data_IF_487757708068
#
_entry.id   IF_487757708068
#
_cell.length_a   1.000
_cell.length_b   1.000
_cell.length_c   1.000
_cell.angle_alpha   90.00
_cell.angle_beta   90.00
_cell.angle_gamma   90.00
#
_symmetry.space_group_name_H-M   'P 1'
#
loop_
_entity.id
_entity.type
_entity.pdbx_description
1 polymer ?
#
# COMPACT_ATOMS: atom_id res chain seq x y z
N UNK A 1 -3.88 7.35 9.75
CA UNK A 1 -4.13 8.28 10.51
C UNK A 1 -2.47 8.84 10.86
N UNK A 2 -1.50 8.09 11.34
CA UNK A 2 -0.49 8.42 11.61
C UNK A 2 0.90 9.05 10.26
N UNK A 3 0.98 7.99 9.17
CA UNK A 3 1.25 8.42 8.47
C UNK A 3 0.93 9.47 7.26
N UNK A 4 -0.68 9.71 7.40
CA UNK A 4 -1.80 10.12 6.05
C UNK A 4 -2.43 11.38 6.35
N UNK A 5 -2.79 10.99 7.94
CA UNK A 5 -4.17 11.70 8.69
C UNK A 5 -5.44 11.70 8.27
N UNK A 6 -5.59 10.97 7.46
CA UNK A 6 -7.33 10.03 7.20
C UNK A 6 -7.33 8.78 8.43
N UNK A 7 -8.51 8.70 8.54
CA UNK A 7 -9.65 7.88 9.11
C UNK A 7 -10.29 7.02 8.03
N UNK A 8 -10.05 5.28 8.25
CA UNK A 8 -10.64 4.38 7.47
C UNK A 8 -11.71 3.64 8.31
N UNK A 9 -11.81 2.77 7.49
CA UNK A 9 -13.03 1.74 7.97
C UNK A 9 -13.54 0.55 7.72
N UNK A 10 -14.10 -0.76 8.10
CA UNK A 10 -14.59 -1.66 7.53
C UNK A 10 -13.06 -2.68 6.82
N UNK A 11 -11.81 -2.52 7.71
CA UNK A 11 -10.52 -3.38 7.62
C UNK A 11 -10.98 -4.52 7.33
N UNK A 12 -10.62 -5.08 6.34
CA UNK A 12 -10.36 -6.30 6.20
C UNK A 12 -8.82 -7.28 5.39
N UNK A 13 -8.85 -8.63 5.60
CA UNK A 13 -7.62 -9.09 5.10
C UNK A 13 -8.07 -9.38 3.33
N UNK A 14 -6.79 -9.05 2.98
CA UNK A 14 -6.74 -9.56 1.25
C UNK A 14 -6.00 -10.53 1.24
N UNK A 15 -4.63 -10.60 1.37
CA UNK A 15 -3.52 -11.49 1.42
C UNK A 15 -2.40 -10.88 1.92
N UNK A 16 -1.60 -12.29 1.97
CA UNK A 16 -0.13 -12.37 2.19
C UNK A 16 0.82 -12.50 1.44
N UNK A 17 1.93 -11.05 1.30
CA UNK A 17 2.83 -11.91 0.08
C UNK A 17 4.18 -11.77 0.70
N UNK A 18 4.99 -12.85 -0.10
CA UNK A 18 6.46 -12.89 0.62
C UNK A 18 7.90 -12.05 -0.22
N UNK A 19 8.28 -11.15 0.61
CA UNK A 19 9.13 -10.33 -0.23
C UNK A 19 10.39 -10.66 0.33
N UNK A 20 11.38 -10.97 -0.24
CA UNK A 20 13.24 -11.11 -0.37
C UNK A 20 13.75 -9.96 -0.70
N UNK A 21 14.35 -9.29 0.16
CA UNK A 21 15.27 -8.22 -0.48
C UNK A 21 16.62 -8.63 -0.67
N UNK A 22 17.26 -9.68 -1.29
CA UNK A 22 18.44 -10.30 -1.01
C UNK A 22 19.81 -9.66 -1.15
N UNK A 23 19.51 -8.08 -1.45
CA UNK A 23 20.99 -7.01 -1.70
C UNK A 23 20.96 -6.28 -0.10
N UNK A 24 19.65 -6.00 0.72
CA UNK A 24 19.60 -5.30 1.52
C UNK A 24 19.91 -6.48 2.70
N UNK A 25 19.53 -7.87 2.16
CA UNK A 25 19.63 -9.12 3.71
C UNK A 25 18.64 -8.87 4.44
N UNK A 26 17.06 -8.74 3.95
CA UNK A 26 15.79 -8.87 4.37
C UNK A 26 14.67 -9.11 3.55
N UNK A 27 13.94 -10.09 5.08
CA UNK A 27 12.89 -10.78 4.43
C UNK A 27 11.60 -10.57 5.06
N UNK A 28 10.61 -9.38 4.11
CA UNK A 28 9.38 -9.81 4.70
C UNK A 28 8.16 -10.48 4.39
N UNK A 29 7.33 -10.88 5.85
CA UNK A 29 5.94 -11.06 4.91
C UNK A 29 5.35 -9.78 5.11
N UNK A 30 4.69 -9.36 3.84
CA UNK A 30 3.56 -8.28 4.05
C UNK A 30 2.27 -8.95 3.97
N UNK A 31 1.63 -8.29 5.02
CA UNK A 31 0.15 -8.10 4.85
C UNK A 31 -0.62 -7.31 4.33
N UNK A 32 -1.37 -7.35 3.45
CA UNK A 32 -2.21 -6.60 2.62
C UNK A 32 -3.60 -6.29 3.11
N UNK A 33 -4.28 -4.97 3.46
CA UNK A 33 -5.27 -5.07 4.28
C UNK A 33 -6.05 -4.24 3.41
N UNK A 34 -7.30 -4.24 3.12
CA UNK A 34 -8.27 -3.44 2.72
C UNK A 34 -9.17 -2.28 3.31
N UNK A 35 -9.44 -1.47 2.98
CA UNK A 35 -10.44 -0.32 3.80
C UNK A 35 -10.91 0.66 3.73
N UNK A 36 -12.11 0.88 3.69
CA UNK A 36 -13.20 2.13 3.01
C UNK A 36 -12.90 3.60 3.54
N UNK A 37 -12.82 4.48 2.74
CA UNK A 37 -12.22 5.98 3.27
C UNK A 37 -13.81 6.17 4.08
N UNK A 38 -12.62 6.86 5.40
CA UNK A 38 -14.03 7.53 6.68
C UNK A 38 -14.48 8.66 6.51
N UNK A 39 -12.94 9.26 6.60
CA UNK A 39 -12.93 10.92 6.48
C UNK A 39 -11.61 11.54 6.97
N UNK A 40 -11.42 12.68 6.86
CA UNK A 40 -10.01 13.66 6.78
C UNK A 40 -9.77 13.76 5.75
N UNK A 41 -8.75 14.51 5.57
CA UNK A 41 -7.70 15.09 4.60
C UNK A 41 -6.78 14.35 4.20
N UNK A 42 -5.99 14.38 3.40
CA UNK A 42 -4.59 13.63 3.52
C UNK A 42 -3.35 14.86 3.51
N UNK A 43 -2.58 14.33 4.56
CA UNK A 43 -1.75 15.38 4.67
C UNK A 43 -0.59 14.24 4.70
N UNK A 44 0.78 14.71 4.17
CA UNK A 44 2.07 14.17 4.70
C UNK A 44 2.71 14.74 5.86
N UNK A 45 2.43 13.71 6.77
CA UNK A 45 2.73 14.00 8.37
C UNK A 45 4.00 13.69 8.65
N UNK A 46 5.09 12.67 7.76
CA UNK A 46 6.31 12.23 7.87
C UNK A 46 7.18 12.62 6.26
N UNK A 47 7.30 14.22 6.43
CA UNK A 47 7.74 14.90 5.49
C UNK A 47 9.26 14.15 4.99
N UNK A 48 10.23 13.74 5.96
CA UNK A 48 11.64 13.20 6.32
C UNK A 48 11.37 11.56 5.54
N UNK A 49 10.43 10.88 5.41
CA UNK A 49 10.38 9.94 5.15
C UNK A 49 9.44 9.40 3.73
N UNK A 50 8.41 9.97 3.46
CA UNK A 50 7.61 10.54 2.38
C UNK A 50 7.85 11.76 1.61
N UNK A 51 7.46 11.70 0.68
CA UNK A 51 7.55 13.07 -0.44
C UNK A 51 6.09 13.64 -0.59
N UNK A 52 5.40 12.86 -0.93
CA UNK A 52 4.08 12.97 -1.09
C UNK A 52 2.74 11.61 -1.34
N UNK A 53 1.38 11.98 -1.13
CA UNK A 53 0.81 11.14 -1.07
C UNK A 53 -0.55 11.44 -2.17
N UNK A 54 -0.76 10.62 -3.01
CA UNK A 54 -1.39 10.65 -4.30
C UNK A 54 -2.22 9.52 -4.50
N UNK A 55 -3.75 9.37 -5.03
CA UNK A 55 -4.69 8.63 -5.53
C UNK A 55 -4.58 8.19 -6.61
N UNK A 56 -4.55 7.27 -7.02
CA UNK A 56 -4.78 6.49 -8.15
C UNK A 56 -5.33 5.81 -8.90
N UNK A 57 -5.74 5.49 -9.66
CA UNK A 57 -7.07 4.58 -10.21
C UNK A 57 -5.95 3.43 -10.47
N UNK A 58 -7.05 2.10 -10.36
CA UNK A 58 -6.05 0.79 -9.84
C UNK A 58 -5.62 0.37 -11.41
N UNK A 59 -5.72 1.03 -12.47
CA UNK A 59 -5.28 0.04 -13.80
C UNK A 59 -4.44 0.94 -14.30
N UNK A 60 -4.38 2.86 -13.72
CA UNK A 60 -3.13 3.98 -13.61
C UNK A 60 -2.05 4.14 -12.43
N UNK A 61 -2.18 2.29 -12.21
CA UNK A 61 -0.67 3.19 -11.09
C UNK A 61 0.49 3.45 -11.36
N UNK A 62 1.24 4.59 -10.74
CA UNK A 62 2.43 5.05 -10.87
C UNK A 62 3.70 3.95 -11.19
N UNK A 63 5.02 4.30 -11.62
CA UNK A 63 6.29 3.42 -11.76
C UNK A 63 7.55 4.44 -11.22
N UNK A 64 7.93 3.66 -10.70
CA UNK A 64 8.37 2.38 -10.47
C UNK A 64 7.31 1.68 -9.02
N UNK A 65 6.98 0.79 -9.24
CA UNK A 65 6.67 0.37 -7.69
C UNK A 65 7.20 -0.65 -6.93
N UNK A 66 6.98 -0.25 -5.66
CA UNK A 66 7.47 -1.26 -4.75
C UNK A 66 7.73 -2.39 -4.57
N UNK A 67 8.29 -3.52 -4.71
CA UNK A 67 8.17 -5.11 -4.99
C UNK A 67 7.01 -5.87 -4.49
N UNK A 68 6.69 -5.51 -2.99
CA UNK A 68 5.36 -6.05 -2.29
C UNK A 68 3.88 -6.02 -3.13
N UNK A 69 3.70 -4.68 -3.51
CA UNK A 69 2.19 -4.61 -4.60
C UNK A 69 3.32 -5.05 -5.97
N UNK A 70 3.85 -5.32 -6.73
CA UNK A 70 4.35 -6.33 -7.72
C UNK A 70 4.02 -7.88 -7.60
N UNK A 71 4.05 -7.96 -6.27
CA UNK A 71 4.42 -9.50 -5.84
C UNK A 71 2.52 -9.52 -5.54
N UNK A 72 2.05 -8.60 -5.13
CA UNK A 72 0.66 -8.89 -5.18
C UNK A 72 -0.15 -8.91 -6.60
N UNK A 73 0.28 -8.27 -7.41
CA UNK A 73 -0.66 -8.10 -8.94
C UNK A 73 -0.33 -9.23 -9.42
N UNK A 74 0.62 -9.78 -9.33
CA UNK A 74 1.57 -11.13 -9.96
C UNK A 74 0.41 -12.45 -9.10
N UNK A 75 -0.02 -11.78 -8.07
CA UNK A 75 -0.98 -13.24 -7.75
C UNK A 75 -2.37 -12.76 -8.32
N UNK A 76 -2.45 -11.96 -9.10
CA UNK A 76 -4.19 -11.37 -10.26
C UNK A 76 -4.60 -11.47 -9.25
N UNK A 77 -4.32 -10.21 -7.87
CA UNK A 77 -5.29 -9.45 -6.78
C UNK A 77 -5.74 -8.56 -7.98
N UNK A 78 -7.22 -8.00 -8.07
CA UNK A 78 -7.10 -6.96 -8.25
C UNK A 78 -8.44 -6.29 -7.04
N UNK A 79 -8.53 -4.89 -6.34
CA UNK A 79 -9.46 -4.49 -5.69
C UNK A 79 -11.06 -4.12 -5.99
N UNK A 80 -11.29 -4.04 -7.28
CA UNK A 80 -12.47 -3.54 -7.83
C UNK A 80 -12.57 -5.10 -8.83
N UNK A 81 -12.46 -6.73 -8.47
CA UNK A 81 -12.73 -7.15 -9.15
C UNK A 81 -13.52 -8.28 -8.25
#
# INVERSE_FOLDING_TARGET
MEETGIKIKNISLITITNDIYKKENKHYLTIFMSADYKSGEVTLTEPDVFEKWQWFEWDKLPKPLMAPILELIKQGFNPLK
#
